data_IF_909127094928
#
_entry.id   IF_909127094928
#
_cell.length_a   1.000
_cell.length_b   1.000
_cell.length_c   1.000
_cell.angle_alpha   90.00
_cell.angle_beta   90.00
_cell.angle_gamma   90.00
#
_symmetry.space_group_name_H-M   'P 1'
#
loop_
_entity.id
_entity.type
_entity.pdbx_description
1 polymer ?
#
# COMPACT_ATOMS: atom_id res chain seq x y z
N UNK A 1 3.41 -35.99 -2.52
CA UNK A 1 2.67 -34.51 -1.99
C UNK A 1 3.93 -34.36 -0.44
N UNK A 2 4.52 -33.69 -0.72
CA UNK A 2 5.47 -32.96 0.68
C UNK A 2 5.00 -31.52 0.78
N UNK A 3 5.04 -31.30 2.12
CA UNK A 3 4.72 -30.00 2.81
C UNK A 3 5.45 -29.17 3.64
N UNK A 4 5.70 -28.06 2.91
CA UNK A 4 6.68 -27.11 3.22
C UNK A 4 6.72 -26.78 4.63
N UNK A 5 7.33 -26.65 5.71
CA UNK A 5 7.68 -26.54 7.09
C UNK A 5 8.19 -24.74 6.86
N UNK A 6 8.48 -24.33 6.15
CA UNK A 6 9.03 -22.86 5.38
C UNK A 6 8.65 -22.13 4.88
N UNK A 7 7.69 -22.08 5.30
CA UNK A 7 7.19 -20.33 4.96
C UNK A 7 6.44 -19.77 4.16
N UNK A 8 6.93 -20.63 2.66
CA UNK A 8 6.96 -20.64 1.02
C UNK A 8 5.94 -20.94 0.22
N UNK A 9 5.51 -22.62 0.56
CA UNK A 9 5.11 -22.83 -0.35
C UNK A 9 4.24 -24.22 0.50
N UNK A 10 3.00 -24.82 0.12
CA UNK A 10 2.16 -25.49 1.37
C UNK A 10 2.00 -27.10 0.90
N UNK A 11 1.69 -27.33 -0.79
CA UNK A 11 2.59 -28.56 -0.72
C UNK A 11 2.91 -28.39 -2.29
N UNK A 12 3.88 -29.65 -2.53
CA UNK A 12 4.46 -29.69 -3.29
C UNK A 12 3.99 -31.51 -4.28
N UNK A 13 2.92 -31.45 -5.39
CA UNK A 13 3.11 -33.14 -6.50
C UNK A 13 4.12 -32.65 -7.07
N UNK A 14 4.79 -34.10 -7.72
CA UNK A 14 5.65 -34.25 -8.38
C UNK A 14 4.79 -35.56 -8.98
N UNK A 15 5.20 -35.38 -10.53
CA UNK A 15 4.12 -36.32 -11.76
C UNK A 15 5.70 -36.41 -12.46
N UNK A 16 6.17 -37.36 -12.50
CA UNK A 16 7.37 -37.41 -13.57
C UNK A 16 8.72 -36.52 -12.54
N UNK A 17 9.09 -36.03 -13.94
CA UNK A 17 9.88 -35.43 -13.10
C UNK A 17 9.45 -33.60 -13.32
N UNK A 18 8.33 -33.72 -13.61
CA UNK A 18 7.43 -32.28 -13.00
C UNK A 18 7.15 -32.06 -11.60
N UNK A 19 7.26 -31.08 -10.95
CA UNK A 19 7.24 -31.08 -9.59
C UNK A 19 6.31 -29.39 -9.78
N UNK A 20 4.60 -29.39 -9.28
CA UNK A 20 3.72 -28.56 -8.76
C UNK A 20 3.89 -28.27 -7.76
N UNK A 21 4.07 -26.51 -7.17
CA UNK A 21 4.30 -26.20 -6.23
C UNK A 21 2.90 -25.16 -5.77
N UNK A 22 2.01 -25.37 -4.52
CA UNK A 22 0.73 -25.50 -4.63
C UNK A 22 1.04 -24.45 -3.76
N UNK A 23 0.51 -23.06 -4.03
CA UNK A 23 0.92 -21.13 -3.26
C UNK A 23 -0.70 -20.80 -2.86
N UNK A 24 -1.28 -20.44 -1.51
CA UNK A 24 -1.98 -19.96 -0.91
C UNK A 24 -1.73 -18.81 -0.19
N UNK A 25 -1.42 -17.21 -0.34
CA UNK A 25 -1.58 -16.21 0.09
C UNK A 25 -1.82 -15.86 1.57
N UNK A 26 -2.77 -16.15 1.58
CA UNK A 26 -4.01 -16.27 3.23
C UNK A 26 -3.47 -17.66 4.09
N UNK A 27 -2.96 -18.25 3.59
CA UNK A 27 -2.25 -19.58 4.12
C UNK A 27 -0.78 -19.18 5.13
N UNK A 28 0.33 -17.79 4.36
CA UNK A 28 1.02 -17.58 4.60
C UNK A 28 1.13 -16.52 6.02
N UNK A 29 0.05 -15.77 5.34
CA UNK A 29 -0.14 -14.16 5.95
C UNK A 29 -0.66 -15.08 7.96
N UNK A 30 -1.37 -16.18 7.53
CA UNK A 30 -2.18 -16.60 9.00
C UNK A 30 -1.05 -17.28 9.75
N UNK A 31 0.02 -18.05 9.00
CA UNK A 31 0.89 -18.42 9.48
C UNK A 31 1.95 -17.19 10.66
N UNK A 32 2.23 -16.66 9.83
CA UNK A 32 3.23 -15.19 10.26
C UNK A 32 2.38 -14.69 11.08
N UNK A 33 1.23 -14.27 10.89
CA UNK A 33 0.59 -13.71 12.55
C UNK A 33 0.45 -14.78 13.69
N UNK A 34 0.14 -16.00 13.44
CA UNK A 34 0.76 -17.22 14.58
C UNK A 34 1.89 -17.18 15.09
N UNK A 35 2.58 -16.97 14.54
CA UNK A 35 4.60 -16.57 14.66
C UNK A 35 4.53 -15.32 15.33
N UNK A 36 4.14 -14.47 15.08
CA UNK A 36 4.42 -13.12 15.50
C UNK A 36 3.54 -13.27 16.57
N UNK A 37 2.24 -14.04 16.72
CA UNK A 37 1.78 -13.38 18.23
C UNK A 37 2.14 -14.21 19.49
N UNK A 38 2.60 -15.55 18.64
CA UNK A 38 3.42 -15.98 19.46
C UNK A 38 5.11 -16.14 20.07
N UNK A 39 5.93 -15.08 19.23
CA UNK A 39 7.04 -14.42 19.79
C UNK A 39 6.62 -13.63 20.64
N UNK A 40 5.36 -12.45 20.55
CA UNK A 40 5.20 -11.63 21.53
C UNK A 40 4.61 -12.37 22.84
N UNK A 41 3.73 -13.39 22.76
CA UNK A 41 3.35 -14.33 24.30
C UNK A 41 4.54 -14.71 24.91
N UNK A 42 5.33 -15.43 24.03
CA UNK A 42 7.06 -15.78 24.47
C UNK A 42 7.77 -14.87 25.47
N UNK A 43 7.90 -13.45 24.72
CA UNK A 43 8.50 -11.85 25.07
C UNK A 43 7.39 -12.08 27.40
N UNK A 44 6.00 -12.08 27.06
CA UNK A 44 5.27 -11.89 27.53
C UNK A 44 5.72 -13.05 28.86
N UNK A 45 5.76 -13.91 28.52
CA UNK A 45 5.91 -15.49 29.75
C UNK A 45 4.69 -16.00 29.35
N UNK A 46 3.62 -15.84 28.41
CA UNK A 46 2.40 -16.25 28.65
C UNK A 46 2.06 -17.87 28.14
N UNK A 47 2.57 -18.87 28.96
CA UNK A 47 2.82 -20.09 28.23
C UNK A 47 1.45 -20.85 27.67
N UNK A 48 0.24 -20.81 28.68
CA UNK A 48 -0.49 -21.38 28.49
C UNK A 48 -0.85 -20.59 26.95
N UNK A 49 -1.25 -19.57 26.74
CA UNK A 49 -1.64 -18.96 25.85
C UNK A 49 -0.83 -19.55 24.61
N UNK A 50 0.47 -19.79 24.69
CA UNK A 50 1.37 -20.70 23.46
C UNK A 50 0.13 -21.99 23.68
N UNK A 51 0.57 -22.63 24.18
CA UNK A 51 -0.33 -23.94 24.16
C UNK A 51 -1.44 -24.13 23.28
N UNK A 52 -2.21 -23.45 23.78
CA UNK A 52 -4.03 -22.98 22.76
C UNK A 52 -3.75 -22.48 21.35
N UNK A 53 -2.36 -21.81 21.23
CA UNK A 53 -2.19 -21.32 19.66
C UNK A 53 -1.60 -22.39 18.77
N UNK A 54 -0.94 -23.37 19.77
CA UNK A 54 -0.17 -24.28 18.89
C UNK A 54 -1.68 -25.16 18.82
N UNK A 55 -2.44 -25.37 19.70
CA UNK A 55 -3.62 -26.19 19.26
C UNK A 55 -4.21 -25.98 17.90
N UNK A 56 -4.60 -24.74 18.25
CA UNK A 56 -5.57 -23.77 16.95
C UNK A 56 -4.68 -24.42 15.85
N UNK A 57 -3.30 -23.58 15.28
CA UNK A 57 -2.48 -23.79 14.39
C UNK A 57 -2.67 -25.54 13.66
N UNK A 58 -1.92 -26.52 15.04
CA UNK A 58 -2.64 -27.81 14.55
C UNK A 58 -4.03 -28.24 13.83
N UNK A 59 -4.73 -27.60 14.20
CA UNK A 59 -6.28 -28.23 14.24
C UNK A 59 -6.57 -27.66 12.68
N UNK A 60 -6.20 -26.58 12.06
CA UNK A 60 -5.85 -25.51 11.15
C UNK A 60 -5.59 -26.48 9.85
N UNK A 61 -4.18 -26.22 10.30
CA UNK A 61 -3.00 -27.17 9.62
C UNK A 61 -4.00 -28.54 9.03
N UNK A 62 -4.61 -29.55 9.88
CA UNK A 62 -5.19 -30.95 9.56
C UNK A 62 -6.37 -30.62 8.07
N UNK A 63 -7.18 -29.53 8.55
CA UNK A 63 -8.10 -29.07 7.74
C UNK A 63 -7.30 -28.36 6.25
N UNK A 64 -6.42 -27.80 6.29
CA UNK A 64 -5.89 -27.27 4.93
C UNK A 64 -5.20 -28.27 4.41
N UNK A 65 -4.20 -29.27 4.73
CA UNK A 65 -3.72 -30.61 4.60
C UNK A 65 -4.99 -31.34 3.94
N UNK A 66 -6.04 -31.37 4.15
CA UNK A 66 -6.96 -32.14 4.07
C UNK A 66 -8.00 -31.60 2.40
N UNK A 67 -8.37 -30.19 2.37
CA UNK A 67 -7.97 -29.84 1.37
C UNK A 67 -7.50 -29.97 0.28
N UNK A 68 -6.07 -30.08 0.25
CA UNK A 68 -5.39 -29.73 -0.45
C UNK A 68 -4.95 -30.97 -0.74
N UNK A 69 -5.13 -32.20 -0.21
CA UNK A 69 -5.26 -33.68 -0.38
C UNK A 69 -6.33 -33.65 -1.47
N UNK A 70 -7.88 -33.24 -0.89
CA UNK A 70 -8.62 -33.55 -2.21
C UNK A 70 -8.15 -32.79 -3.22
N UNK A 71 -7.66 -31.79 -3.56
CA UNK A 71 -7.80 -31.03 -4.66
C UNK A 71 -6.37 -31.69 -5.20
N UNK A 72 -5.43 -32.24 -4.71
CA UNK A 72 -4.47 -32.95 -5.75
C UNK A 72 -4.72 -34.37 -5.96
N UNK A 73 -5.72 -34.97 -5.45
CA UNK A 73 -6.43 -36.18 -5.78
C UNK A 73 -7.42 -36.22 -7.19
N UNK A 74 -8.08 -34.26 -7.29
CA UNK A 74 -8.79 -34.36 -8.45
C UNK A 74 -8.00 -34.05 -9.28
N UNK A 75 -6.57 -33.29 -9.28
CA UNK A 75 -5.65 -32.84 -10.06
C UNK A 75 -5.03 -33.99 -10.36
N UNK A 76 -4.96 -35.09 -9.91
CA UNK A 76 -4.35 -36.35 -10.57
C UNK A 76 -5.31 -37.25 -11.31
N UNK A 77 -6.63 -37.04 -10.81
CA UNK A 77 -7.25 -38.07 -11.62
C UNK A 77 -7.65 -37.34 -12.85
N UNK A 78 -8.06 -35.70 -12.97
CA UNK A 78 -7.94 -34.76 -14.09
C UNK A 78 -7.02 -34.95 -15.15
N UNK A 79 -5.77 -35.74 -14.90
CA UNK A 79 -4.45 -36.35 -15.66
C UNK A 79 -4.32 -37.26 -15.93
N UNK A 80 -5.51 -38.37 -15.54
CA UNK A 80 -4.85 -39.75 -15.53
C UNK A 80 -3.51 -40.35 -15.35
N UNK A 81 -3.11 -39.54 -14.03
CA UNK A 81 -1.79 -40.20 -13.37
C UNK A 81 -2.61 -41.08 -12.05
N UNK A 82 -1.73 -42.67 -12.69
CA UNK A 82 -1.41 -43.19 -11.49
C UNK A 82 -0.68 -43.07 -10.00
N UNK A 83 0.24 -42.76 -9.87
CA UNK A 83 1.03 -42.61 -8.76
C UNK A 83 1.49 -41.11 -8.66
N UNK A 84 1.17 -40.96 -7.14
CA UNK A 84 1.83 -39.88 -6.76
C UNK A 84 2.66 -39.85 -5.56
N UNK A 85 3.77 -39.38 -6.15
CA UNK A 85 4.81 -39.50 -5.39
C UNK A 85 5.54 -37.76 -4.25
N UNK A 86 5.27 -39.02 -2.89
CA UNK A 86 5.89 -37.94 -1.63
C UNK A 86 7.73 -37.87 -1.86
N UNK A 87 7.94 -36.14 -1.16
CA UNK A 87 9.22 -35.84 -1.09
C UNK A 87 9.29 -35.06 -0.54
N UNK A 88 10.48 -35.02 0.05
CA UNK A 88 10.89 -34.38 0.82
C UNK A 88 11.79 -32.68 0.43
N UNK A 89 10.87 -31.48 0.60
CA UNK A 89 11.27 -30.27 0.31
C UNK A 89 12.73 -29.47 0.13
N UNK A 90 13.47 -29.45 1.06
CA UNK A 90 14.69 -28.83 1.44
C UNK A 90 15.67 -29.49 0.36
N UNK A 91 15.63 -30.29 -0.72
CA UNK A 91 16.13 -30.64 -1.91
C UNK A 91 16.10 -29.93 -2.88
N UNK A 92 14.54 -29.98 -3.27
CA UNK A 92 14.64 -29.72 -5.01
C UNK A 92 14.33 -27.83 -4.83
N UNK A 93 14.73 -26.91 -3.36
CA UNK A 93 14.83 -25.56 -3.92
C UNK A 93 15.96 -25.22 -4.34
N UNK A 94 17.52 -25.90 -4.26
CA UNK A 94 18.03 -25.45 -4.60
C UNK A 94 18.81 -25.25 -5.92
N UNK A 95 17.84 -26.38 -6.99
CA UNK A 95 18.33 -26.72 -8.44
C UNK A 95 17.92 -25.58 -9.09
N UNK A 96 16.35 -24.59 -8.35
CA UNK A 96 16.05 -23.71 -9.27
C UNK A 96 16.61 -22.44 -9.01
N UNK A 97 17.54 -21.98 -8.29
CA UNK A 97 18.08 -20.67 -7.91
C UNK A 97 19.38 -20.51 -9.31
N UNK A 98 19.41 -22.19 -9.41
CA UNK A 98 21.01 -22.04 -10.66
C UNK A 98 20.28 -21.72 -12.16
N UNK A 99 19.09 -22.46 -12.40
CA UNK A 99 18.50 -22.05 -13.52
C UNK A 99 17.50 -21.00 -14.31
N UNK A 100 17.48 -20.04 -13.08
CA UNK A 100 16.84 -18.45 -13.39
C UNK A 100 18.24 -17.61 -13.76
N UNK A 101 19.42 -17.92 -14.15
CA UNK A 101 21.11 -16.95 -14.97
C UNK A 101 21.18 -17.78 -16.15
N UNK A 102 20.39 -18.03 -17.17
CA UNK A 102 20.41 -18.43 -18.31
C UNK A 102 19.06 -17.90 -19.15
N UNK A 103 18.47 -17.04 -19.59
CA UNK A 103 17.30 -17.42 -20.90
C UNK A 103 17.86 -16.04 -22.02
N UNK A 104 18.27 -16.65 -23.14
CA UNK A 104 19.03 -15.78 -24.30
C UNK A 104 17.67 -15.28 -25.12
N UNK A 105 17.95 -14.35 -26.31
CA UNK A 105 16.59 -13.04 -26.38
C UNK A 105 15.55 -13.20 -27.29
N UNK A 106 14.84 -12.91 -27.48
CA UNK A 106 13.96 -13.17 -28.77
C UNK A 106 13.38 -11.88 -29.53
N UNK A 107 13.75 -11.34 -30.40
CA UNK A 107 13.50 -10.13 -31.27
C UNK A 107 12.21 -9.88 -31.86
N UNK A 108 11.34 -9.06 -32.11
CA UNK A 108 10.57 -8.63 -32.81
C UNK A 108 8.96 -8.35 -32.27
N UNK A 109 9.00 -6.99 -32.22
CA UNK A 109 7.70 -6.46 -32.41
C UNK A 109 7.42 -5.04 -31.17
N UNK A 110 7.50 -4.26 -31.31
CA UNK A 110 6.85 -3.45 -29.70
C UNK A 110 6.05 -3.66 -28.56
N UNK A 111 6.82 -3.71 -27.55
CA UNK A 111 6.02 -3.92 -26.36
C UNK A 111 7.09 -3.21 -25.25
N UNK A 112 6.50 -1.99 -24.78
CA UNK A 112 7.07 -1.78 -23.50
C UNK A 112 6.86 -2.95 -22.26
N UNK A 113 8.02 -3.57 -21.76
CA UNK A 113 7.06 -4.47 -20.83
C UNK A 113 6.45 -3.82 -19.52
N UNK A 114 5.55 -5.11 -19.44
CA UNK A 114 5.55 -4.86 -17.95
C UNK A 114 5.92 -3.88 -16.71
N UNK A 115 5.85 -3.05 -15.99
CA UNK A 115 6.72 -2.55 -15.38
C UNK A 115 7.20 -3.56 -14.30
N UNK A 116 8.21 -4.21 -14.21
CA UNK A 116 9.01 -5.46 -13.51
C UNK A 116 9.37 -3.99 -12.28
N UNK A 117 8.92 -3.50 -11.58
CA UNK A 117 9.47 -2.96 -10.20
C UNK A 117 10.22 -3.27 -9.18
N UNK A 118 11.52 -3.68 -8.81
CA UNK A 118 11.98 -4.02 -7.69
C UNK A 118 12.13 -3.41 -6.69
N UNK A 119 11.06 -3.50 -5.77
CA UNK A 119 11.30 -2.46 -4.06
C UNK A 119 12.18 -3.15 -3.47
N UNK A 120 12.89 -2.59 -3.00
CA UNK A 120 14.08 -3.64 -2.34
C UNK A 120 13.75 -3.32 -0.78
N UNK A 121 13.88 -4.61 0.09
CA UNK A 121 13.29 -4.21 1.61
C UNK A 121 14.03 -3.47 2.26
N UNK A 122 13.23 -2.71 3.51
CA UNK A 122 14.03 -1.64 3.98
C UNK A 122 15.22 -2.14 5.14
N UNK A 123 16.30 -1.58 5.43
CA UNK A 123 17.52 -1.88 6.18
C UNK A 123 17.13 -1.78 8.04
N UNK A 124 16.63 -3.43 8.05
CA UNK A 124 16.30 -3.12 9.64
C UNK A 124 17.06 -3.15 10.28
N UNK A 125 18.59 -3.12 9.71
CA UNK A 125 19.50 -2.88 10.83
C UNK A 125 19.59 -1.56 10.99
N UNK A 126 19.21 -0.97 10.22
CA UNK A 126 19.00 0.50 10.42
C UNK A 126 17.90 1.26 11.37
N UNK A 127 17.07 0.78 11.32
CA UNK A 127 15.98 0.56 12.19
C UNK A 127 16.18 0.39 13.60
N UNK A 128 17.12 -0.79 13.81
CA UNK A 128 17.53 -1.10 15.24
C UNK A 128 19.04 0.07 15.94
N UNK A 129 19.38 0.18 14.62
CA UNK A 129 20.49 1.40 15.26
C UNK A 129 20.25 2.64 15.39
N UNK A 130 18.93 3.05 15.05
CA UNK A 130 18.08 4.12 15.30
C UNK A 130 17.40 4.43 16.30
N UNK A 131 16.82 3.55 16.80
CA UNK A 131 16.33 2.67 17.66
C UNK A 131 17.49 2.94 19.03
N UNK A 132 18.25 2.16 19.07
CA UNK A 132 19.56 2.13 20.13
C UNK A 132 19.94 3.31 20.45
N UNK A 133 20.34 4.28 19.42
CA UNK A 133 20.51 5.96 19.51
C UNK A 133 19.17 6.95 20.06
N UNK A 134 18.29 6.43 19.62
CA UNK A 134 17.11 7.43 20.56
C UNK A 134 16.85 6.85 21.85
N UNK A 135 16.90 5.62 22.51
CA UNK A 135 17.21 5.86 23.54
C UNK A 135 18.32 6.11 24.45
N UNK A 136 19.36 6.69 24.05
CA UNK A 136 20.34 7.61 24.43
C UNK A 136 20.06 8.96 24.85
N UNK A 137 18.79 9.39 23.85
CA UNK A 137 18.64 10.81 23.71
C UNK A 137 18.19 11.32 25.20
N UNK A 138 18.26 12.23 25.82
CA UNK A 138 17.76 12.79 27.24
C UNK A 138 16.51 12.78 27.56
N UNK A 139 15.93 11.41 27.15
CA UNK A 139 14.32 11.46 28.49
C UNK A 139 14.20 9.79 28.39
N UNK A 140 13.22 9.71 29.29
CA UNK A 140 12.92 8.89 29.38
C UNK A 140 12.80 7.74 28.60
N UNK A 141 13.19 6.64 28.19
CA UNK A 141 12.97 5.60 27.21
C UNK A 141 11.61 5.36 26.89
N UNK A 142 11.10 5.64 25.35
CA UNK A 142 9.68 5.61 25.20
C UNK A 142 8.90 6.54 25.48
N UNK A 143 9.50 7.98 25.84
CA UNK A 143 8.66 8.82 26.11
C UNK A 143 7.92 9.93 25.20
N UNK A 144 8.88 9.97 23.89
CA UNK A 144 7.94 10.34 23.37
C UNK A 144 7.24 9.58 22.03
N UNK A 145 7.07 7.85 22.33
CA UNK A 145 5.87 7.53 21.76
C UNK A 145 6.20 7.36 20.34
N UNK A 146 5.04 7.57 19.61
CA UNK A 146 4.83 7.07 18.24
C UNK A 146 6.28 7.61 17.62
N UNK A 147 6.62 9.21 17.66
CA UNK A 147 7.50 9.74 16.89
C UNK A 147 9.16 9.35 16.77
N UNK A 148 8.99 8.53 18.16
CA UNK A 148 10.53 7.40 18.19
C UNK A 148 10.33 6.42 16.91
N UNK A 149 9.16 5.64 17.43
CA UNK A 149 8.49 4.83 16.14
C UNK A 149 8.76 5.16 14.29
N UNK A 150 8.36 6.55 13.98
CA UNK A 150 8.41 7.20 13.06
C UNK A 150 9.92 7.32 12.36
N UNK A 151 10.75 7.94 13.86
CA UNK A 151 12.34 8.48 13.33
C UNK A 151 13.10 7.04 12.80
N UNK A 152 12.50 5.99 13.46
CA UNK A 152 13.33 4.86 13.48
C UNK A 152 12.71 4.06 11.82
N UNK A 153 11.54 4.32 11.89
CA UNK A 153 11.23 3.48 10.16
C UNK A 153 12.08 4.49 9.39
N UNK A 154 11.70 5.78 9.24
CA UNK A 154 12.96 6.77 8.10
C UNK A 154 13.69 6.52 7.99
N UNK A 155 14.56 5.95 9.00
CA UNK A 155 16.05 5.47 9.75
C UNK A 155 16.42 4.44 8.18
N UNK A 156 15.15 3.00 8.99
CA UNK A 156 15.02 2.26 8.11
C UNK A 156 14.21 1.98 6.56
N UNK A 157 13.76 2.90 6.00
CA UNK A 157 13.31 3.40 4.64
C UNK A 157 14.48 4.18 3.91
N UNK A 158 15.08 5.13 3.83
CA UNK A 158 16.41 5.51 3.63
C UNK A 158 17.48 4.50 3.68
N UNK A 159 17.79 3.80 4.28
CA UNK A 159 19.20 3.37 4.95
C UNK A 159 20.19 4.51 6.00
N UNK A 160 19.68 5.50 6.18
CA UNK A 160 20.56 6.70 6.69
C UNK A 160 20.17 6.70 7.86
N UNK A 161 20.79 6.80 9.17
CA UNK A 161 20.63 7.15 10.33
C UNK A 161 20.11 8.13 10.74
N UNK A 162 19.92 9.03 10.33
CA UNK A 162 19.56 10.51 10.44
C UNK A 162 19.24 11.39 9.08
N UNK A 163 18.01 10.51 8.42
CA UNK A 163 17.48 11.09 6.83
C UNK A 163 16.62 12.47 6.93
N UNK A 164 17.03 13.23 5.85
CA UNK A 164 16.25 13.95 5.69
C UNK A 164 15.22 13.83 4.96
N UNK A 165 13.84 14.19 5.66
CA UNK A 165 13.25 14.25 5.15
C UNK A 165 12.29 15.04 4.33
N UNK A 166 12.70 16.53 4.32
CA UNK A 166 12.80 17.78 3.72
C UNK A 166 13.76 18.07 2.18
N UNK A 167 13.07 18.72 1.05
CA UNK A 167 11.58 19.02 0.73
C UNK A 167 10.63 17.94 0.72
N UNK A 168 9.08 18.01 1.16
CA UNK A 168 8.50 16.91 0.87
C UNK A 168 8.10 17.55 -0.82
N UNK A 169 7.50 16.52 -1.65
CA UNK A 169 6.99 16.49 -3.28
C UNK A 169 5.78 16.45 -2.61
N UNK A 170 4.66 17.19 -3.54
CA UNK A 170 2.76 16.52 -3.59
C UNK A 170 2.40 16.60 -5.04
N UNK A 171 2.06 15.34 -5.14
CA UNK A 171 1.68 15.09 -6.50
C UNK A 171 -0.29 14.97 -6.66
N UNK A 172 -0.40 15.47 -7.21
CA UNK A 172 -2.21 15.83 -7.32
C UNK A 172 -2.84 14.85 -8.15
N UNK A 173 -3.38 13.71 -8.77
CA UNK A 173 -3.74 13.17 -10.03
C UNK A 173 -5.32 13.64 -10.37
N UNK A 174 -5.24 14.06 -11.00
CA UNK A 174 -6.80 14.10 -11.81
C UNK A 174 -7.66 13.50 -12.86
N UNK A 175 -8.74 12.52 -12.42
CA UNK A 175 -9.44 12.18 -13.20
C UNK A 175 -10.95 12.04 -13.25
N UNK A 176 -11.57 11.70 -14.45
CA UNK A 176 -12.92 11.59 -14.30
C UNK A 176 -13.19 10.56 -13.90
N UNK A 177 -14.88 10.01 -13.35
CA UNK A 177 -15.22 8.33 -13.51
C UNK A 177 -16.49 8.44 -14.25
N UNK A 178 -16.71 7.78 -15.29
CA UNK A 178 -17.77 7.72 -16.19
C UNK A 178 -19.06 6.75 -14.90
N UNK A 179 -18.94 6.41 -13.79
CA UNK A 179 -19.33 5.99 -12.88
C UNK A 179 -20.45 7.26 -12.18
N UNK A 180 -19.55 8.15 -12.62
CA UNK A 180 -21.16 9.46 -12.07
C UNK A 180 -22.62 9.43 -12.36
N UNK A 181 -22.55 8.71 -13.89
CA UNK A 181 -23.72 8.43 -14.77
C UNK A 181 -24.67 7.97 -13.79
N UNK A 182 -24.12 6.89 -12.92
CA UNK A 182 -25.29 6.36 -11.66
C UNK A 182 -25.80 6.98 -10.88
N UNK A 183 -25.14 8.71 -10.49
CA UNK A 183 -26.09 9.23 -9.56
C UNK A 183 -25.06 9.02 -8.06
N UNK A 184 -24.05 8.73 -8.28
CA UNK A 184 -23.32 8.19 -7.02
C UNK A 184 -22.32 9.50 -6.33
N UNK A 185 -22.62 10.96 -6.56
CA UNK A 185 -21.93 11.50 -6.01
C UNK A 185 -23.26 13.10 -6.20
N UNK A 186 -22.93 13.60 -4.86
CA UNK A 186 -23.86 15.33 -4.79
C UNK A 186 -23.20 16.10 -5.89
N UNK A 187 -22.05 16.11 -6.28
CA UNK A 187 -21.54 17.27 -7.06
C UNK A 187 -21.30 16.74 -8.48
N UNK A 188 -21.89 17.31 -9.33
CA UNK A 188 -21.65 17.10 -11.12
C UNK A 188 -20.51 16.74 -11.49
N UNK A 189 -19.96 16.52 -12.80
CA UNK A 189 -18.95 16.03 -12.98
C UNK A 189 -17.77 16.73 -13.43
N UNK A 190 -18.82 18.17 -13.69
CA UNK A 190 -17.85 19.35 -13.87
C UNK A 190 -16.67 19.94 -13.25
N UNK A 191 -17.23 19.60 -11.71
CA UNK A 191 -16.24 19.84 -10.66
C UNK A 191 -14.96 19.59 -10.56
N UNK A 192 -15.02 18.38 -11.16
CA UNK A 192 -13.20 17.89 -11.39
C UNK A 192 -12.40 18.99 -12.26
N UNK A 193 -13.07 19.81 -13.51
CA UNK A 193 -12.22 20.58 -14.04
C UNK A 193 -11.98 21.81 -13.46
N UNK A 194 -13.02 22.34 -12.52
CA UNK A 194 -13.15 23.60 -11.82
C UNK A 194 -12.29 23.60 -10.70
N UNK A 195 -11.81 22.27 -9.93
CA UNK A 195 -10.90 21.76 -8.65
C UNK A 195 -9.61 21.93 -9.32
N UNK A 196 -8.98 21.34 -10.97
CA UNK A 196 -8.19 21.41 -11.60
C UNK A 196 -7.68 23.07 -11.51
N UNK A 197 -8.51 23.76 -11.94
CA UNK A 197 -8.26 25.62 -12.21
C UNK A 197 -8.21 25.63 -11.12
N UNK A 198 -8.69 25.48 -9.73
CA UNK A 198 -8.73 26.17 -8.38
C UNK A 198 -6.86 25.73 -7.92
N UNK A 199 -6.51 24.70 -8.31
CA UNK A 199 -5.35 24.27 -8.07
C UNK A 199 -4.42 24.77 -8.94
N UNK A 200 -4.44 24.88 -10.13
CA UNK A 200 -3.41 25.48 -10.91
C UNK A 200 -3.45 27.57 -10.22
N UNK A 201 -4.79 27.88 -9.79
CA UNK A 201 -4.97 29.42 -9.60
C UNK A 201 -4.48 28.99 -7.74
N UNK A 202 -3.77 27.97 -6.96
CA UNK A 202 -3.14 28.09 -5.66
C UNK A 202 -3.98 28.25 -4.57
N UNK A 203 -5.60 28.47 -5.07
CA UNK A 203 -6.69 28.21 -4.44
C UNK A 203 -7.34 27.33 -3.59
N UNK A 204 -6.53 25.93 -3.18
CA UNK A 204 -7.29 24.76 -2.98
C UNK A 204 -6.45 24.70 -1.32
N UNK A 205 -6.93 23.67 -0.72
CA UNK A 205 -6.51 23.24 0.53
C UNK A 205 -5.10 22.75 0.44
N UNK A 206 -5.08 22.13 -0.32
CA UNK A 206 -3.49 21.43 -0.26
C UNK A 206 -2.47 22.56 -1.11
N UNK A 207 -2.44 23.74 -2.26
CA UNK A 207 -1.88 24.46 -2.08
C UNK A 207 -1.37 25.45 -1.08
N UNK A 208 -2.40 25.83 0.11
CA UNK A 208 -2.22 26.33 1.31
C UNK A 208 -1.30 25.34 2.14
N UNK A 209 -1.32 24.18 2.47
CA UNK A 209 -0.14 23.00 2.61
C UNK A 209 0.64 23.12 2.30
N UNK A 210 0.91 23.03 1.25
CA UNK A 210 1.54 22.92 0.31
C UNK A 210 3.21 24.06 0.64
N UNK A 211 3.01 25.21 0.64
CA UNK A 211 3.56 26.39 0.81
C UNK A 211 3.49 26.52 2.48
N UNK A 212 2.90 25.71 3.14
CA UNK A 212 3.31 25.75 4.95
C UNK A 212 4.47 24.83 5.24
N UNK A 213 4.91 23.99 3.86
CA UNK A 213 5.65 22.62 4.64
C UNK A 213 6.54 23.16 3.42
N UNK A 214 6.92 23.91 2.94
CA UNK A 214 7.85 23.73 1.61
C UNK A 214 7.59 23.13 0.28
N UNK A 215 6.29 22.89 0.53
CA UNK A 215 6.49 21.03 -1.04
C UNK A 215 6.90 22.00 -2.26
N UNK A 216 7.48 21.19 -2.99
CA UNK A 216 7.18 21.48 -4.29
C UNK A 216 5.48 20.34 -4.64
N UNK A 217 4.80 21.47 -5.09
CA UNK A 217 3.66 20.78 -5.79
C UNK A 217 3.50 20.78 -7.14
N UNK A 218 2.74 19.68 -7.69
CA UNK A 218 2.31 19.36 -8.97
C UNK A 218 0.97 18.81 -9.22
N UNK A 219 0.49 19.18 -10.50
CA UNK A 219 -0.75 18.90 -10.55
C UNK A 219 -0.85 18.41 -11.86
N UNK A 220 -1.37 17.44 -12.38
CA UNK A 220 -1.18 16.16 -13.28
C UNK A 220 -2.90 15.68 -13.64
N UNK A 221 -2.96 15.81 -14.70
CA UNK A 221 -3.94 15.83 -15.83
C UNK A 221 -4.12 14.11 -16.15
N UNK A 222 -4.60 13.27 -15.31
CA UNK A 222 -4.37 11.68 -16.33
C UNK A 222 -5.55 11.85 -16.77
N UNK A 223 -6.79 12.02 -16.61
CA UNK A 223 -7.68 11.64 -17.54
C UNK A 223 -9.23 12.82 -17.20
N UNK A 224 -8.99 14.26 -16.91
CA UNK A 224 -10.15 14.73 -16.79
C UNK A 224 -10.78 14.75 -17.96
N UNK A 225 -12.17 14.61 -17.91
CA UNK A 225 -13.51 14.17 -19.35
C UNK A 225 -13.55 15.73 -20.15
N UNK A 226 -12.79 16.87 -19.83
CA UNK A 226 -12.60 17.84 -20.76
C UNK A 226 -11.54 18.37 -20.87
N UNK A 227 -11.19 18.53 -21.85
CA UNK A 227 -9.41 19.53 -21.93
C UNK A 227 -9.53 20.51 -20.63
N UNK A 228 -8.28 20.87 -20.51
CA UNK A 228 -7.33 21.24 -19.71
C UNK A 228 -6.56 22.33 -19.69
N UNK A 229 -7.44 23.63 -20.03
CA UNK A 229 -6.20 24.24 -21.29
C UNK A 229 -5.20 25.40 -20.35
N UNK A 230 -4.12 24.86 -19.37
CA UNK A 230 -3.18 25.89 -18.42
C UNK A 230 -2.13 25.14 -18.75
N UNK A 231 -0.75 25.98 -18.37
CA UNK A 231 0.26 25.47 -18.21
C UNK A 231 0.85 24.90 -17.44
N UNK A 232 0.16 25.48 -15.85
CA UNK A 232 0.57 24.95 -14.90
C UNK A 232 0.15 23.89 -14.43
N UNK A 233 -0.31 22.97 -15.11
CA UNK A 233 -1.35 21.50 -15.24
C UNK A 233 -0.55 20.33 -16.27
N UNK A 234 0.15 19.54 -15.41
CA UNK A 234 0.79 18.42 -16.54
C UNK A 234 -0.31 17.96 -17.40
N UNK A 235 0.14 17.93 -18.76
CA UNK A 235 -0.82 17.26 -19.43
C UNK A 235 -0.03 15.55 -19.63
N UNK A 236 -1.05 15.13 -18.77
CA UNK A 236 -0.66 13.26 -18.92
C UNK A 236 -2.03 12.76 -19.10
N UNK A 237 -2.87 13.11 -20.15
CA UNK A 237 -4.37 12.70 -20.14
C UNK A 237 -4.16 11.52 -21.00
N UNK A 238 -4.76 9.87 -20.21
CA UNK A 238 -4.98 9.09 -20.82
C UNK A 238 -6.07 8.62 -21.78
N UNK A 239 -6.73 9.28 -20.96
CA UNK A 239 -8.40 9.26 -22.20
C UNK A 239 -9.34 10.36 -20.96
N UNK A 240 -10.40 10.84 -21.59
CA UNK A 240 -10.89 11.45 -21.39
C UNK A 240 -12.33 11.14 -20.91
N UNK A 241 -11.75 10.65 -19.15
CA UNK A 241 -12.52 10.27 -17.86
C UNK A 241 -12.80 8.64 -18.10
N UNK A 242 -13.03 7.73 -17.17
CA UNK A 242 -13.55 6.35 -17.27
C UNK A 242 -14.66 5.77 -17.97
N UNK A 243 -15.08 4.61 -17.91
CA UNK A 243 -16.32 4.82 -18.70
C UNK A 243 -16.67 4.09 -17.08
N UNK A 244 -18.46 4.07 -17.53
CA UNK A 244 -19.37 3.51 -16.29
C UNK A 244 -18.92 2.16 -16.24
N UNK A 245 -18.51 1.68 -14.95
CA UNK A 245 -17.96 0.20 -14.27
C UNK A 245 -19.04 -0.19 -14.43
N UNK A 246 -19.72 -0.18 -14.21
CA UNK A 246 -21.15 -0.30 -13.70
C UNK A 246 -22.07 -1.43 -14.67
N UNK A 247 -21.57 -0.55 -16.09
CA UNK A 247 -21.79 -1.39 -17.25
C UNK A 247 -21.09 -2.25 -18.47
N UNK A 248 -19.78 -1.20 -18.03
CA UNK A 248 -18.54 -1.83 -18.99
C UNK A 248 -16.94 -1.46 -17.84
N UNK A 249 -16.15 -2.30 -18.70
CA UNK A 249 -14.71 -2.15 -17.88
C UNK A 249 -14.21 -0.58 -18.09
N UNK A 250 -13.98 0.26 -16.67
CA UNK A 250 -13.62 1.25 -16.50
C UNK A 250 -12.17 1.72 -17.44
N UNK A 251 -11.28 1.15 -17.79
CA UNK A 251 -10.66 1.45 -19.26
C UNK A 251 -10.11 0.09 -19.45
N UNK A 252 -9.14 0.23 -20.86
CA UNK A 252 -8.37 -0.84 -21.21
C UNK A 252 -7.57 -1.19 -20.15
N UNK A 253 -7.07 -2.63 -20.46
CA UNK A 253 -5.30 -3.00 -19.23
C UNK A 253 -4.39 -1.88 -19.76
N UNK A 254 -4.34 -1.50 -20.70
CA UNK A 254 -3.42 -0.87 -21.83
C UNK A 254 -3.35 0.53 -21.19
N UNK A 255 -4.87 1.18 -20.90
CA UNK A 255 -5.00 2.35 -19.98
C UNK A 255 -4.51 2.21 -18.99
N UNK A 256 -5.10 1.77 -18.64
CA UNK A 256 -4.44 1.64 -16.91
C UNK A 256 -3.15 1.14 -16.72
N UNK A 257 -2.22 0.27 -17.50
CA UNK A 257 -0.67 0.89 -17.12
C UNK A 257 0.07 1.91 -17.88
N UNK A 258 -0.14 2.58 -18.45
CA UNK A 258 -0.59 4.21 -19.11
C UNK A 258 -0.63 4.63 -17.47
N UNK A 259 -1.40 4.70 -17.39
CA UNK A 259 -1.89 5.70 -15.80
C UNK A 259 -0.86 5.16 -14.88
N UNK A 260 -0.47 3.88 -14.67
CA UNK A 260 0.27 3.79 -13.52
C UNK A 260 1.35 4.11 -14.02
N UNK A 261 2.10 4.06 -15.35
CA UNK A 261 3.28 5.21 -16.21
C UNK A 261 3.78 6.07 -15.42
N UNK A 262 2.08 7.23 -16.60
CA UNK A 262 1.78 8.76 -15.53
C UNK A 262 2.97 8.82 -14.17
N UNK A 263 2.01 8.43 -13.15
CA UNK A 263 2.08 7.80 -12.11
C UNK A 263 3.93 8.21 -11.74
N UNK A 264 4.34 7.03 -11.85
CA UNK A 264 5.67 6.36 -11.90
C UNK A 264 6.93 7.85 -12.48
N UNK A 265 6.65 8.25 -13.59
CA UNK A 265 7.34 9.18 -14.24
C UNK A 265 7.19 10.28 -13.73
N UNK A 266 5.97 11.01 -13.01
CA UNK A 266 6.02 12.10 -12.15
C UNK A 266 6.87 12.20 -10.91
N UNK A 267 6.79 10.69 -10.50
CA UNK A 267 7.08 10.52 -8.70
C UNK A 267 8.82 10.20 -8.97
N UNK A 268 9.04 9.92 -9.97
CA UNK A 268 10.64 9.84 -10.22
C UNK A 268 11.16 11.06 -10.82
N UNK A 269 10.24 12.04 -11.38
CA UNK A 269 11.32 13.96 -11.64
C UNK A 269 11.02 14.65 -11.06
N UNK A 270 10.09 14.24 -10.04
CA UNK A 270 10.03 15.30 -8.35
C UNK A 270 10.80 14.90 -7.81
N UNK A 271 10.89 13.50 -7.40
CA UNK A 271 12.06 12.72 -6.77
C UNK A 271 13.19 13.28 -7.37
N UNK A 272 13.64 13.66 -8.81
CA UNK A 272 15.22 13.75 -9.38
C UNK A 272 15.55 15.79 -8.89
N UNK A 273 14.60 16.33 -8.65
CA UNK A 273 14.49 17.31 -8.06
C UNK A 273 14.74 18.01 -6.82
N UNK A 274 15.04 16.59 -6.05
CA UNK A 274 15.56 16.71 -4.40
C UNK A 274 14.82 16.51 -3.44
N UNK A 275 13.23 15.67 -4.06
CA UNK A 275 12.28 15.63 -2.91
C UNK A 275 12.66 14.27 -2.27
N UNK A 276 12.22 14.58 -0.60
CA UNK A 276 12.82 13.41 0.21
C UNK A 276 11.46 12.97 0.67
N UNK A 277 10.43 13.09 0.27
CA UNK A 277 9.36 12.25 1.24
C UNK A 277 7.71 12.91 0.06
N UNK A 278 7.36 11.68 -0.58
CA UNK A 278 6.33 11.87 -1.32
C UNK A 278 4.80 11.97 -0.88
N UNK A 279 4.13 12.73 -1.32
CA UNK A 279 2.72 13.25 -0.85
C UNK A 279 2.16 12.99 -2.32
N UNK A 280 1.04 11.83 -2.52
CA UNK A 280 -0.24 11.92 -3.49
C UNK A 280 -1.13 11.87 -2.70
N UNK A 281 -1.74 12.79 -3.56
CA UNK A 281 -3.19 13.11 -3.75
C UNK A 281 -3.98 12.77 -5.41
N UNK A 282 -5.52 13.16 -4.79
CA UNK A 282 -6.16 12.75 -5.98
C UNK A 282 -6.99 13.79 -5.89
N UNK A 283 -8.00 14.03 -7.73
CA UNK A 283 -8.93 14.71 -7.79
C UNK A 283 -9.96 14.08 -8.56
N UNK A 284 -11.42 13.89 -8.32
CA UNK A 284 -11.83 13.51 -9.21
C UNK A 284 -13.72 12.94 -8.79
N UNK A 285 -14.61 13.35 -8.99
CA UNK A 285 -16.10 13.32 -9.27
C UNK A 285 -16.14 11.49 -9.39
N UNK A 286 -16.67 10.95 -8.06
CA UNK A 286 -16.98 9.67 -8.70
C UNK A 286 -15.99 8.64 -7.74
N UNK A 287 -14.78 9.00 -7.54
CA UNK A 287 -13.61 8.50 -7.10
C UNK A 287 -13.99 7.57 -6.38
N UNK A 288 -14.46 7.84 -4.84
CA UNK A 288 -14.63 7.31 -3.78
C UNK A 288 -15.47 6.02 -4.01
N UNK A 289 -16.39 5.89 -5.07
CA UNK A 289 -16.96 4.75 -5.51
C UNK A 289 -15.88 4.14 -6.13
N UNK A 290 -15.53 3.82 -6.85
CA UNK A 290 -14.30 3.32 -7.46
C UNK A 290 -13.02 2.58 -6.67
N UNK A 291 -12.98 3.58 -5.56
CA UNK A 291 -11.57 3.45 -4.04
C UNK A 291 -12.72 2.15 -3.46
N UNK A 292 -13.97 2.52 -3.31
CA UNK A 292 -14.96 1.45 -2.67
C UNK A 292 -15.09 -0.27 -3.44
N UNK A 293 -15.17 -0.22 -4.25
CA UNK A 293 -15.29 -1.00 -5.52
C UNK A 293 -14.17 -2.25 -5.32
N UNK A 294 -13.04 -1.14 -5.35
CA UNK A 294 -11.40 -1.69 -5.36
C UNK A 294 -11.47 -2.70 -3.72
N UNK A 295 -11.72 -1.83 -2.63
CA UNK A 295 -11.58 -2.41 -1.44
C UNK A 295 -12.08 -3.33 -0.73
N UNK A 296 -13.52 -3.49 -1.42
CA UNK A 296 -14.36 -4.47 -1.67
C UNK A 296 -14.39 -5.96 -2.00
N UNK A 297 -13.19 -5.99 -3.32
CA UNK A 297 -12.28 -7.17 -3.28
C UNK A 297 -11.26 -7.37 -2.77
N UNK A 298 -10.99 -6.66 -1.75
CA UNK A 298 -9.84 -7.11 -0.92
C UNK A 298 -9.90 -7.80 0.42
N UNK A 299 -11.72 -7.79 0.73
CA UNK A 299 -11.86 -7.81 1.85
C UNK A 299 -13.21 -8.61 2.07
N UNK A 300 -13.60 -9.34 3.38
CA UNK A 300 -15.07 -10.12 2.81
C UNK A 300 -16.07 -9.01 4.16
N UNK A 301 -15.56 -7.71 4.01
CA UNK A 301 -16.58 -6.84 5.34
C UNK A 301 -18.05 -6.40 4.52
N UNK A 302 -18.77 -6.04 4.94
CA UNK A 302 -20.08 -5.86 4.01
C UNK A 302 -19.71 -4.33 3.18
N UNK A 303 -20.27 -4.35 1.87
CA UNK A 303 -20.17 -2.77 1.37
C UNK A 303 -20.94 -1.63 2.47
N UNK A 304 -21.73 -2.18 3.58
CA UNK A 304 -22.31 -1.15 4.20
C UNK A 304 -20.72 -0.22 5.52
N UNK A 305 -19.89 -1.12 5.50
CA UNK A 305 -18.87 -0.88 6.46
C UNK A 305 -17.44 -0.51 5.46
N UNK A 306 -17.88 -0.37 4.20
CA UNK A 306 -16.92 0.04 3.26
C UNK A 306 -17.07 1.70 2.66
N UNK A 307 -18.29 1.04 2.09
CA UNK A 307 -18.89 3.01 1.81
C UNK A 307 -19.44 4.01 2.05
N UNK A 308 -19.01 5.17 2.34
CA UNK A 308 -19.04 6.33 2.91
C UNK A 308 -19.73 6.99 1.95
N UNK A 309 -20.21 8.31 2.58
CA UNK A 309 -21.38 9.41 2.14
C UNK A 309 -20.79 9.79 1.05
N UNK A 310 -18.92 10.11 0.77
CA UNK A 310 -17.83 10.96 0.67
C UNK A 310 -17.89 12.34 0.44
N UNK A 311 -18.67 12.91 -0.70
CA UNK A 311 -18.87 14.27 -0.56
C UNK A 311 -19.91 14.73 0.24
N UNK A 312 -20.68 13.76 0.92
CA UNK A 312 -22.28 14.10 1.72
C UNK A 312 -23.38 13.32 1.21
N UNK A 313 -23.51 12.28 0.20
CA UNK A 313 -24.47 12.47 -0.23
C UNK A 313 -25.93 11.48 1.24
N UNK A 314 -26.86 11.88 0.49
CA UNK A 314 -28.05 11.32 1.78
C UNK A 314 -27.69 9.63 1.73
N UNK A 315 -28.96 9.20 2.67
CA UNK A 315 -28.98 7.75 2.59
C UNK A 315 -29.49 6.91 1.83
N UNK A 316 -30.34 7.59 0.91
CA UNK A 316 -31.03 6.62 -0.52
C UNK A 316 -30.20 6.67 -1.11
N UNK A 317 -29.38 7.55 -1.79
CA UNK A 317 -28.48 8.21 -2.70
C UNK A 317 -26.69 7.33 -2.07
N UNK A 318 -26.81 6.70 -0.36
CA UNK A 318 -25.92 5.61 -0.20
C UNK A 318 -26.41 4.77 -0.76
N UNK A 319 -27.22 3.51 -0.11
CA UNK A 319 -27.60 2.46 -0.82
C UNK A 319 -27.70 2.30 -1.87
N UNK A 320 -28.22 3.45 -2.66
CA UNK A 320 -28.00 3.42 -3.93
C UNK A 320 -26.76 2.64 -4.67
N UNK A 321 -25.73 3.86 -4.22
CA UNK A 321 -24.14 3.62 -4.62
C UNK A 321 -23.52 2.05 -4.21
N UNK A 322 -24.12 1.58 -2.77
CA UNK A 322 -23.67 0.30 -2.56
C UNK A 322 -24.18 -0.48 -3.47
N UNK A 323 -25.55 -0.73 -4.49
CA UNK A 323 -25.60 -1.35 -5.27
C UNK A 323 -25.20 -1.49 -6.52
N UNK A 324 -25.07 -0.14 -7.21
CA UNK A 324 -23.94 0.17 -8.19
C UNK A 324 -22.65 -0.42 -8.10
N UNK A 325 -21.91 -0.17 -6.81
CA UNK A 325 -21.05 -1.65 -6.36
C UNK A 325 -20.98 -3.08 -6.66
N UNK A 326 -22.17 -3.21 -6.04
CA UNK A 326 -22.35 -4.49 -6.02
C UNK A 326 -22.71 -5.24 -7.23
N UNK A 327 -23.10 -4.79 -8.19
CA UNK A 327 -23.80 -4.92 -9.54
C UNK A 327 -21.87 -5.03 -10.28
N UNK A 328 -21.22 -3.92 -10.65
CA UNK A 328 -20.08 -3.95 -11.06
C UNK A 328 -19.41 -5.08 -10.37
N UNK A 329 -19.10 -5.32 -9.13
CA UNK A 329 -18.43 -6.38 -8.56
C UNK A 329 -19.20 -8.03 -9.15
N UNK A 330 -20.16 -8.13 -9.52
CA UNK A 330 -20.85 -9.35 -9.66
C UNK A 330 -20.78 -9.03 -11.52
N UNK A 331 -20.57 -8.26 -12.03
CA UNK A 331 -20.21 -8.34 -13.72
C UNK A 331 -18.98 -8.96 -13.98
N UNK A 332 -17.68 -7.86 -13.19
CA UNK A 332 -16.74 -7.79 -13.69
C UNK A 332 -15.81 -8.98 -13.02
N UNK A 333 -16.37 -9.21 -11.39
CA UNK A 333 -15.75 -10.61 -11.08
C UNK A 333 -13.84 -10.40 -10.65
N UNK A 334 -13.63 -9.04 -10.48
CA UNK A 334 -12.27 -8.62 -10.40
C UNK A 334 -11.35 -9.62 -9.04
N UNK A 335 -10.43 -9.91 -10.13
CA UNK A 335 -9.33 -10.43 -9.30
C UNK A 335 -8.05 -9.75 -8.99
N UNK A 336 -7.66 -9.41 -8.00
CA UNK A 336 -6.73 -8.45 -7.39
C UNK A 336 -5.31 -9.14 -7.54
N UNK A 337 -5.29 -10.38 -7.86
CA UNK A 337 -4.16 -10.96 -8.11
C UNK A 337 -3.27 -10.67 -9.35
N UNK A 338 -4.49 -9.97 -10.02
CA UNK A 338 -4.11 -9.51 -11.50
C UNK A 338 -4.55 -8.16 -11.44
N UNK A 339 -3.20 -7.23 -10.89
CA UNK A 339 -3.90 -5.88 -10.74
C UNK A 339 -4.19 -4.96 -11.77
N UNK A 340 -3.63 -4.76 -12.91
CA UNK A 340 -3.76 -4.36 -14.49
C UNK A 340 -5.40 -4.90 -14.99
N UNK A 341 -5.33 -5.57 -14.31
CA UNK A 341 -6.86 -6.66 -15.19
C UNK A 341 -8.02 -5.83 -14.06
N UNK A 342 -7.34 -5.71 -13.03
CA UNK A 342 -8.10 -5.12 -11.52
C UNK A 342 -8.53 -3.43 -12.15
N UNK A 343 -7.62 -2.19 -11.69
CA UNK A 343 -7.82 -1.30 -12.31
C UNK A 343 -8.83 -1.21 -13.80
N UNK A 344 -8.19 -2.10 -15.04
CA UNK A 344 -8.71 -2.13 -15.63
C UNK A 344 -10.48 -2.30 -15.58
N UNK A 345 -11.22 -2.88 -14.60
CA UNK A 345 -12.78 -3.40 -14.49
C UNK A 345 -13.27 -2.23 -13.83
N UNK A 346 -12.77 -1.68 -12.49
CA UNK A 346 -13.27 -0.89 -11.74
C UNK A 346 -12.31 0.01 -11.05
N UNK A 347 -10.79 0.45 -11.60
CA UNK A 347 -10.36 1.67 -11.38
C UNK A 347 -10.67 2.74 -11.26
N UNK A 348 -10.05 3.30 -11.51
CA UNK A 348 -9.56 4.80 -11.91
C UNK A 348 -8.44 5.18 -12.41
N UNK A 349 -8.13 6.46 -12.97
CA UNK A 349 -7.10 6.68 -13.60
C UNK A 349 -5.65 7.23 -12.77
N UNK A 350 -6.34 8.16 -11.85
CA UNK A 350 -5.84 8.96 -11.03
C UNK A 350 -5.37 7.60 -9.52
N UNK A 351 -6.40 6.90 -9.58
CA UNK A 351 -5.85 5.52 -8.81
C UNK A 351 -4.71 4.72 -9.27
N UNK A 352 -4.51 4.92 -10.38
CA UNK A 352 -3.77 4.08 -10.98
C UNK A 352 -2.27 5.11 -10.94
N UNK A 353 -2.42 5.93 -10.86
CA UNK A 353 -1.64 6.95 -11.36
C UNK A 353 -0.87 7.19 -9.98
N UNK A 354 -1.67 7.18 -8.67
CA UNK A 354 -0.86 6.95 -7.67
C UNK A 354 -0.52 5.89 -7.01
N UNK A 355 -0.58 4.82 -7.59
CA UNK A 355 0.01 3.41 -7.63
C UNK A 355 1.34 3.00 -7.99
N UNK A 356 1.08 3.93 -9.43
CA UNK A 356 2.81 4.03 -9.83
C UNK A 356 3.51 5.14 -9.22
N UNK A 357 3.14 6.08 -8.58
CA UNK A 357 4.15 6.87 -8.06
C UNK A 357 4.66 6.40 -7.00
N UNK A 358 3.57 5.36 -5.67
CA UNK A 358 4.43 4.83 -5.09
C UNK A 358 4.99 3.96 -5.20
N UNK A 359 5.13 3.18 -6.44
CA UNK A 359 6.16 2.03 -6.62
C UNK A 359 7.33 3.04 -6.65
N UNK A 360 7.45 4.01 -8.05
CA UNK A 360 8.47 4.84 -8.03
C UNK A 360 9.98 5.08 -6.83
N UNK A 361 8.46 5.59 -6.07
CA UNK A 361 9.26 6.44 -4.91
C UNK A 361 10.02 5.37 -4.07
N UNK A 362 9.19 4.27 -3.69
CA UNK A 362 9.56 2.93 -2.67
C UNK A 362 10.67 2.42 -3.65
N UNK A 363 11.01 2.04 -4.78
CA UNK A 363 12.20 1.50 -5.03
C UNK A 363 13.26 2.63 -5.02
N UNK A 364 13.25 4.01 -5.42
CA UNK A 364 14.15 4.88 -4.79
C UNK A 364 14.42 5.21 -3.50
N UNK A 365 13.60 4.47 -2.21
CA UNK A 365 13.66 4.46 -1.46
C UNK A 365 12.87 5.63 -0.90
N UNK A 366 12.48 6.23 -0.93
CA UNK A 366 11.68 8.21 -0.87
C UNK A 366 10.15 7.36 0.69
N UNK A 367 10.44 7.81 1.39
CA UNK A 367 9.29 7.92 2.48
C UNK A 367 7.82 8.13 1.75
N UNK A 368 6.83 7.82 1.69
CA UNK A 368 5.37 7.69 1.32
C UNK A 368 4.73 8.36 2.51
N UNK A 369 4.01 9.54 2.48
CA UNK A 369 3.00 9.58 3.88
C UNK A 369 1.81 9.63 2.71
N UNK A 370 1.16 8.99 3.47
CA UNK A 370 -0.47 8.36 2.75
C UNK A 370 -1.70 9.69 3.37
N UNK A 371 -2.27 10.08 2.47
CA UNK A 371 -3.52 10.54 2.45
C UNK A 371 -4.37 10.04 3.39
N UNK A 372 -5.86 10.09 2.46
CA UNK A 372 -6.61 9.74 3.25
C UNK A 372 -7.32 8.28 2.32
N UNK A 373 -8.35 8.27 2.37
CA UNK A 373 -9.59 6.84 1.40
C UNK A 373 -8.76 6.80 0.28
N UNK A 374 -8.83 7.07 -0.48
CA UNK A 374 -8.51 7.25 -1.77
C UNK A 374 -7.28 6.63 -2.26
N UNK A 375 -6.24 7.29 -1.18
CA UNK A 375 -5.11 7.32 -1.50
C UNK A 375 -4.10 5.72 -0.81
N UNK A 376 -4.79 5.19 0.12
CA UNK A 376 -4.71 4.14 0.88
C UNK A 376 -4.93 3.38 -0.47
N UNK A 377 -6.35 3.41 -0.81
CA UNK A 377 -6.32 2.34 -1.68
C UNK A 377 -5.65 1.91 -2.79
N UNK A 378 -5.15 3.17 -3.26
CA UNK A 378 -4.09 3.87 -4.28
C UNK A 378 -2.62 2.94 -3.93
N UNK A 379 -2.66 2.51 -2.70
CA UNK A 379 -1.15 1.90 -1.72
C UNK A 379 -1.39 0.10 -1.46
N UNK A 380 -3.05 -0.44 -1.63
CA UNK A 380 -3.23 -1.74 -1.39
C UNK A 380 -3.36 -1.99 -3.48
N UNK A 381 -3.65 -1.03 -3.75
CA UNK A 381 -3.17 -1.36 -5.35
C UNK A 381 -1.59 -1.37 -5.60
N UNK A 382 -0.79 -0.54 -5.50
CA UNK A 382 0.43 -0.46 -5.56
C UNK A 382 1.08 -1.89 -4.45
N UNK A 383 0.54 -2.56 -3.99
CA UNK A 383 1.40 -3.20 -3.15
C UNK A 383 0.69 -4.96 -3.63
N UNK A 384 -0.02 -4.79 -4.72
CA UNK A 384 -0.77 -6.20 -6.02
C UNK A 384 1.00 -6.56 -6.47
N UNK A 385 1.48 -5.02 -6.83
CA UNK A 385 2.62 -5.11 -8.03
C UNK A 385 3.85 -5.84 -7.32
N UNK A 386 3.83 -4.88 -5.76
CA UNK A 386 4.71 -5.06 -5.05
C UNK A 386 4.65 -5.23 -3.79
N UNK A 387 4.75 -6.35 -2.92
CA UNK A 387 4.32 -6.08 -1.54
C UNK A 387 5.32 -5.51 -0.79
N UNK A 388 6.33 -5.28 -0.89
CA UNK A 388 7.50 -4.66 -0.44
C UNK A 388 7.31 -2.76 -0.04
N UNK A 389 6.37 -2.07 -1.18
CA UNK A 389 5.93 -0.73 -1.06
C UNK A 389 5.20 -0.29 0.27
N UNK A 390 4.76 -1.23 1.04
CA UNK A 390 4.01 -0.56 1.97
C UNK A 390 5.44 -0.08 3.44
N UNK A 391 6.28 -1.19 2.95
CA UNK A 391 7.46 -0.75 4.39
C UNK A 391 7.47 0.49 3.96
N UNK A 392 7.77 1.28 2.70
CA UNK A 392 8.06 2.85 3.02
C UNK A 392 7.05 3.86 2.82
N UNK A 393 5.59 3.26 3.03
CA UNK A 393 4.46 4.03 4.19
C UNK A 393 4.48 4.53 5.20
N UNK A 394 3.55 5.66 5.49
CA UNK A 394 3.75 6.44 6.75
C UNK A 394 1.58 6.96 6.78
N UNK A 395 1.20 6.37 7.27
CA UNK A 395 -0.26 6.61 7.57
C UNK A 395 -0.40 8.25 8.10
N UNK A 396 -0.74 9.26 7.49
CA UNK A 396 -0.76 10.65 7.42
C UNK A 396 -2.20 10.45 8.43
N UNK A 397 -2.95 10.86 8.33
CA UNK A 397 -4.29 10.75 8.95
C UNK A 397 -5.21 9.78 9.19
N UNK A 398 -6.27 9.65 9.89
CA UNK A 398 -7.90 9.05 9.47
C UNK A 398 -8.66 10.09 8.95
N UNK A 399 -8.94 9.03 7.61
CA UNK A 399 -10.24 9.89 7.35
C UNK A 399 -11.39 9.37 7.93
N UNK A 400 -12.31 10.17 7.47
CA UNK A 400 -14.26 9.70 8.19
C UNK A 400 -14.36 8.84 7.32
N UNK A 401 -13.82 8.61 6.22
CA UNK A 401 -14.56 7.66 5.13
C UNK A 401 -14.59 5.93 5.63
N UNK A 402 -15.80 5.43 5.66
CA UNK A 402 -15.76 4.17 6.86
C UNK A 402 -15.14 3.11 5.93
N UNK A 403 -14.49 3.10 5.18
CA UNK A 403 -13.34 1.88 4.21
C UNK A 403 -12.22 2.60 4.89
N UNK A 404 -11.67 3.33 4.95
CA UNK A 404 -10.06 4.02 5.44
C UNK A 404 -9.65 2.87 6.47
N UNK A 405 -10.43 2.88 7.68
CA UNK A 405 -10.14 1.71 8.66
C UNK A 405 -9.60 0.58 8.49
N UNK A 406 -10.54 -0.19 7.10
CA UNK A 406 -10.41 -1.40 6.68
C UNK A 406 -8.78 -1.58 5.72
N UNK A 407 -8.87 -0.64 4.97
CA UNK A 407 -7.60 -0.34 4.04
C UNK A 407 -6.22 -0.15 4.89
N UNK A 408 -6.89 1.06 5.76
CA UNK A 408 -5.32 0.52 7.31
C UNK A 408 -5.05 -0.47 7.81
N UNK A 409 -6.06 -1.22 8.07
CA UNK A 409 -5.44 -2.70 8.65
C UNK A 409 -5.18 -3.20 7.52
N UNK A 410 -5.41 -3.78 6.10
CA UNK A 410 -5.09 -4.13 5.71
C UNK A 410 -3.70 -3.98 5.08
N UNK A 411 -3.22 -2.79 4.99
CA UNK A 411 -1.87 -2.09 5.26
C UNK A 411 -1.24 -2.44 6.30
N UNK A 412 -1.69 -2.78 7.40
CA UNK A 412 -1.06 -2.73 8.98
C UNK A 412 -0.50 -1.46 9.06
N UNK A 413 -1.15 -0.47 8.72
CA UNK A 413 -0.60 1.12 9.50
C UNK A 413 -1.31 1.59 10.31
N UNK A 414 -0.95 2.52 11.15
CA UNK A 414 -1.84 2.96 12.17
C UNK A 414 -1.87 5.08 11.87
N UNK A 415 -2.89 5.82 11.35
CA UNK A 415 -2.59 6.91 11.22
C UNK A 415 -1.93 8.15 12.54
N UNK A 416 -1.07 9.19 11.80
CA UNK A 416 -0.73 9.78 12.93
C UNK A 416 -1.75 10.60 13.38
N UNK A 417 -2.61 10.92 12.54
CA UNK A 417 -3.50 12.14 13.33
C UNK A 417 -4.84 11.59 12.94
N UNK A 418 -5.46 12.06 13.75
CA UNK A 418 -7.42 12.28 13.87
C UNK A 418 -8.31 13.52 14.01
N UNK A 419 -8.22 13.82 13.05
CA UNK A 419 -8.55 15.24 12.73
C UNK A 419 -10.19 15.67 12.50
N UNK A 420 -10.90 14.01 12.03
CA UNK A 420 -12.33 13.94 11.32
C UNK A 420 -11.82 14.95 9.86
N UNK A 421 -11.01 14.76 8.78
CA UNK A 421 -10.44 15.38 7.45
C UNK A 421 -11.61 13.92 6.77
N UNK A 422 -11.89 14.69 5.20
CA UNK A 422 -12.25 13.75 4.27
C UNK A 422 -11.95 14.72 3.03
N UNK A 423 -11.46 15.48 2.94
CA UNK A 423 -11.12 16.47 1.83
C UNK A 423 -10.67 15.52 0.76
N UNK A 424 -9.51 15.19 1.19
CA UNK A 424 -8.99 14.42 -0.09
C UNK A 424 -7.15 15.27 -0.45
N UNK A 425 -7.37 15.15 -2.12
CA UNK A 425 -6.17 16.04 -2.68
C UNK A 425 -4.67 15.88 -1.94
N UNK A 426 -4.62 15.22 -0.76
CA UNK A 426 -3.02 15.08 -0.41
C UNK A 426 -3.17 15.55 0.66
N UNK A 427 -4.02 16.19 1.47
CA UNK A 427 -4.38 17.61 2.37
C UNK A 427 -4.29 16.67 3.93
N UNK A 428 -4.79 15.63 4.19
CA UNK A 428 -4.48 15.24 5.52
C UNK A 428 -2.73 14.95 5.70
N UNK A 429 -2.08 14.04 4.40
CA UNK A 429 -1.01 14.02 4.88
C UNK A 429 -0.03 15.36 4.92
N UNK A 430 -0.45 16.27 3.96
CA UNK A 430 0.22 17.71 4.28
C UNK A 430 0.59 18.19 5.73
N UNK A 431 -0.74 17.72 6.27
CA UNK A 431 -0.72 18.24 7.61
C UNK A 431 -0.31 17.60 8.75
N UNK A 432 -0.29 16.21 8.34
CA UNK A 432 0.66 15.01 9.34
C UNK A 432 2.01 15.21 9.04
N UNK A 433 2.88 15.97 7.90
CA UNK A 433 3.96 16.32 7.65
C UNK A 433 5.12 17.11 8.47
N UNK A 434 4.42 17.90 9.07
CA UNK A 434 5.39 18.56 10.10
C UNK A 434 5.50 17.70 11.52
N UNK A 435 4.93 16.49 11.71
CA UNK A 435 5.37 15.20 12.50
C UNK A 435 6.45 15.00 12.26
N UNK A 436 6.65 14.22 10.86
CA UNK A 436 8.09 13.44 10.15
C UNK A 436 9.42 14.58 10.45
N UNK A 437 9.08 15.90 10.15
CA UNK A 437 9.97 17.17 10.87
C UNK A 437 10.29 16.65 12.05
N UNK A 438 8.92 16.89 12.76
CA UNK A 438 9.44 16.65 14.72
C UNK A 438 10.07 15.62 15.05
N UNK A 439 10.03 14.01 14.64
CA UNK A 439 10.86 13.28 14.19
C UNK A 439 12.52 12.98 14.10
N UNK A 440 12.27 14.05 12.82
CA UNK A 440 13.56 13.81 12.34
C UNK A 440 14.66 15.29 13.37
N UNK A 441 14.04 16.34 13.87
CA UNK A 441 14.30 17.26 14.76
C UNK A 441 14.90 16.43 15.86
N UNK A 442 14.24 15.85 16.63
CA UNK A 442 14.27 14.50 17.65
C UNK A 442 15.81 13.83 17.85
N UNK A 443 16.03 13.34 16.51
CA UNK A 443 16.87 12.59 16.53
C UNK A 443 18.47 12.95 16.19
N UNK A 444 18.21 14.75 15.60
CA UNK A 444 19.19 15.36 14.93
C UNK A 444 19.64 16.68 16.48
N UNK A 445 18.92 16.98 16.91
CA UNK A 445 18.63 18.37 17.69
C UNK A 445 19.06 17.64 19.25
N UNK A 446 18.49 16.50 19.85
CA UNK A 446 18.58 16.27 21.06
C UNK A 446 19.71 16.22 21.49
N UNK A 447 20.39 16.23 23.00
CA UNK A 447 21.16 15.84 23.44
C UNK A 447 21.49 14.17 23.58
N UNK A 448 22.46 13.45 23.66
CA UNK A 448 22.17 12.54 24.93
C UNK A 448 22.75 12.44 26.04
N UNK A 449 22.22 11.97 26.75
CA UNK A 449 22.76 11.77 27.96
C UNK A 449 24.19 11.71 28.64
N UNK A 450 24.79 11.15 27.84
CA UNK A 450 26.68 11.23 27.87
C UNK A 450 27.19 12.90 27.35
N UNK A 451 26.49 13.28 26.30
CA UNK A 451 26.48 14.43 25.98
C UNK A 451 26.01 15.57 26.97
N UNK A 452 25.39 15.37 27.63
CA UNK A 452 24.52 16.63 28.43
C UNK A 452 25.13 16.44 29.81
N UNK A 453 26.00 15.14 30.16
CA UNK A 453 26.41 14.99 31.46
C UNK A 453 25.80 14.40 32.57
N UNK A 454 24.75 14.17 32.17
CA UNK A 454 22.88 13.90 32.88
C UNK A 454 23.33 12.00 33.66
N UNK A 455 23.27 12.25 34.72
CA UNK A 455 23.36 10.87 35.27
C UNK A 455 22.04 9.88 34.78
N UNK A 456 22.47 8.31 34.30
CA UNK A 456 21.40 7.56 34.35
C UNK A 456 21.05 7.20 35.37
N UNK A 457 19.64 6.66 35.29
CA UNK A 457 19.45 5.88 36.49
C UNK A 457 20.20 4.43 36.62
N UNK A 458 20.74 4.07 35.66
CA UNK A 458 21.94 2.79 35.93
C UNK A 458 23.34 3.00 36.90
N UNK A 459 23.67 4.73 36.77
CA UNK A 459 24.75 5.00 37.48
C UNK A 459 25.00 4.62 38.43
N UNK A 460 24.02 4.68 39.73
CA UNK A 460 23.86 4.30 41.27
C UNK A 460 24.40 2.93 41.40
N UNK A 461 24.82 1.87 40.66
CA UNK A 461 25.46 0.92 40.83
C UNK A 461 26.96 0.42 41.30
N UNK A 462 27.77 1.59 41.23
CA UNK A 462 29.09 1.12 41.44
C UNK A 462 30.14 2.27 42.04
N UNK A 463 29.38 2.98 43.22
CA UNK A 463 30.24 3.66 43.85
C UNK A 463 29.44 3.31 45.27
N UNK A 464 29.98 2.44 46.10
CA UNK A 464 29.99 2.35 47.38
C UNK A 464 29.86 0.64 48.22
N UNK A 465 31.12 -0.21 47.86
CA UNK A 465 31.91 -0.77 48.96
C UNK A 465 32.88 -1.57 48.28
#
# INVERSE_FOLDING_TARGET
MGVDLGLRYIAVASIGTKSLFFKDSQCAFIRRRYAALRRTLGKAKKLHMIRTIGRKESCWMKDINHKISRQIVRFALANGVGMIRMEKLTRSLNHRRERRKRIFPLDGGYCAPMMNVSIPPIHREMVEQARAYIDQLTKPPGSLGRLEEVAATLAGMTGELLPRVTPPGVLVFAADHGVTEEGVSAYPAEVTAQMVYNFANGGAAINAFSRQIGALLQVIDVGVAVPIADERVIQKKVRPGTNNFAETEAMTPSEAEQALHVGYEQAASIIEQGVRTLIVGEMGIGNTTAASALLATLTDEPLERIVGKGSGIKEEMLAHKQDVIRRALLLHRPDPAKPLEWLSKIGGLEIAAMAGAMLAAAERRIPILLDGFICTVAALVARQFAVNVTDYMIAGHRSQEPGHSIALRLLEKDPLLDLGMRLGEGSGAAVAFPLLISAMAMVNEMATFASAGISTANAKGEKGR
#
